data_IF_256072359889
#
_entry.id   IF_256072359889
#
_cell.length_a   1.000
_cell.length_b   1.000
_cell.length_c   1.000
_cell.angle_alpha   90.00
_cell.angle_beta   90.00
_cell.angle_gamma   90.00
#
_symmetry.space_group_name_H-M   'P 1'
#
loop_
_entity.id
_entity.type
_entity.pdbx_description
1 polymer ?
#
# COMPACT_ATOMS: atom_id res chain seq x y z
N UNK A 1 -16.50 -22.12 -13.32
CA UNK A 1 -17.27 -21.08 -12.24
C UNK A 1 -17.09 -21.73 -10.71
N UNK A 2 -16.10 -20.90 -9.95
CA UNK A 2 -15.71 -22.28 -9.06
C UNK A 2 -17.07 -21.50 -7.29
N UNK A 3 -17.19 -22.49 -7.71
CA UNK A 3 -18.32 -22.77 -6.04
C UNK A 3 -17.61 -23.10 -4.70
N UNK A 4 -16.41 -22.30 -4.39
CA UNK A 4 -15.73 -21.85 -3.07
C UNK A 4 -16.22 -20.51 -2.43
N UNK A 5 -16.91 -20.73 -1.81
CA UNK A 5 -17.20 -19.25 -0.98
C UNK A 5 -15.63 -18.19 -0.77
N UNK A 6 -14.62 -19.08 -0.08
CA UNK A 6 -13.64 -18.69 0.02
C UNK A 6 -12.62 -18.43 -1.20
N UNK A 7 -13.03 -18.72 -2.13
CA UNK A 7 -12.18 -18.20 -3.34
C UNK A 7 -12.79 -16.91 -3.55
N UNK A 8 -13.89 -16.25 -3.47
CA UNK A 8 -14.79 -15.00 -3.82
C UNK A 8 -13.99 -14.24 -2.53
N UNK A 9 -14.14 -14.82 -1.52
CA UNK A 9 -13.94 -13.77 -0.52
C UNK A 9 -12.70 -12.90 -0.63
N UNK A 10 -11.30 -14.39 -0.85
CA UNK A 10 -9.84 -13.93 -1.07
C UNK A 10 -10.13 -12.63 -2.34
N UNK A 11 -10.80 -13.32 -3.33
CA UNK A 11 -10.57 -11.94 -4.29
C UNK A 11 -10.96 -10.69 -3.98
N UNK A 12 -12.28 -10.63 -3.39
CA UNK A 12 -13.15 -9.15 -2.62
C UNK A 12 -11.74 -9.11 -2.30
N UNK A 13 -11.07 -9.78 -1.50
CA UNK A 13 -10.02 -8.98 -0.39
C UNK A 13 -8.74 -8.74 -1.04
N UNK A 14 -8.63 -9.31 -1.65
CA UNK A 14 -7.20 -8.69 -2.65
C UNK A 14 -7.64 -7.44 -3.73
N UNK A 15 -8.77 -7.20 -3.95
CA UNK A 15 -9.42 -6.40 -4.47
C UNK A 15 -9.29 -4.96 -3.43
N UNK A 16 -10.04 -5.05 -2.58
CA UNK A 16 -10.40 -3.60 -1.41
C UNK A 16 -9.10 -3.66 -1.19
N UNK A 17 -8.26 -4.88 -1.05
CA UNK A 17 -6.78 -3.98 -0.17
C UNK A 17 -5.49 -3.04 -1.48
N UNK A 18 -6.35 -3.74 -2.62
CA UNK A 18 -5.90 -2.32 -3.46
C UNK A 18 -6.22 -1.23 -3.77
N UNK A 19 -7.51 -1.04 -2.92
CA UNK A 19 -8.34 0.57 -3.39
C UNK A 19 -8.05 0.79 -1.67
N UNK A 20 -6.96 -0.02 -0.61
CA UNK A 20 -6.97 0.51 0.52
C UNK A 20 -5.80 1.76 0.41
N UNK A 21 -5.49 2.02 1.54
CA UNK A 21 -4.85 3.96 2.37
C UNK A 21 -6.27 5.21 2.48
N UNK A 22 -7.53 5.02 2.05
CA UNK A 22 -8.15 5.65 2.35
C UNK A 22 -8.24 6.31 4.43
N UNK A 23 -7.81 5.46 4.59
CA UNK A 23 -7.60 5.59 6.20
C UNK A 23 -6.80 6.79 6.40
N UNK A 24 -5.00 6.55 5.49
CA UNK A 24 -4.48 7.56 6.05
C UNK A 24 -4.53 8.80 5.10
N UNK A 25 -5.99 9.09 5.07
CA UNK A 25 -6.96 10.53 5.02
C UNK A 25 -6.97 10.95 6.26
N UNK A 26 -7.10 9.94 6.99
CA UNK A 26 -8.13 10.46 8.28
C UNK A 26 -6.71 10.82 9.21
N UNK A 27 -5.67 10.59 8.97
CA UNK A 27 -4.49 10.96 9.58
C UNK A 27 -3.91 12.56 9.63
N UNK A 28 -4.30 12.64 8.60
CA UNK A 28 -4.29 14.21 7.76
C UNK A 28 -4.76 14.63 7.65
N UNK A 29 -6.50 14.58 8.58
CA UNK A 29 -7.68 15.49 8.86
C UNK A 29 -7.19 16.53 9.48
N UNK A 30 -6.04 16.38 10.71
CA UNK A 30 -5.92 17.76 11.34
C UNK A 30 -4.66 18.87 11.07
N UNK A 31 -4.09 18.43 9.98
CA UNK A 31 -3.57 19.19 9.08
C UNK A 31 -3.81 19.83 8.14
N UNK A 32 -5.18 19.38 7.36
CA UNK A 32 -5.97 19.94 6.37
C UNK A 32 -6.45 21.17 6.51
N UNK A 33 -6.06 22.61 6.04
CA UNK A 33 -7.18 23.95 5.99
C UNK A 33 -8.70 23.49 5.46
N UNK A 34 -9.43 23.68 6.39
CA UNK A 34 -10.90 23.58 6.18
C UNK A 34 -10.99 21.85 6.29
N UNK A 35 -11.01 20.76 7.08
CA UNK A 35 -11.63 19.68 6.65
C UNK A 35 -12.65 19.29 6.50
N UNK A 36 -13.75 19.72 6.74
CA UNK A 36 -15.11 19.24 6.67
C UNK A 36 -15.23 19.38 4.76
N UNK A 37 -14.81 20.40 4.18
CA UNK A 37 -14.87 20.61 2.98
C UNK A 37 -13.56 19.84 1.69
N UNK A 38 -12.40 20.32 2.72
CA UNK A 38 -11.50 19.43 1.55
C UNK A 38 -11.22 17.53 1.82
N UNK A 39 -11.67 17.56 3.14
CA UNK A 39 -11.56 16.10 2.95
C UNK A 39 -13.14 15.38 2.25
N UNK A 40 -13.99 16.07 2.51
CA UNK A 40 -14.84 15.57 1.37
C UNK A 40 -14.60 15.56 -0.16
N UNK A 41 -14.32 16.89 -0.79
CA UNK A 41 -13.63 16.54 -1.85
C UNK A 41 -12.60 15.99 -2.38
N UNK A 42 -11.40 15.53 -1.34
CA UNK A 42 -10.55 14.59 -1.90
C UNK A 42 -11.43 13.28 -1.82
N UNK A 43 -11.95 12.82 -0.81
CA UNK A 43 -12.65 11.54 -0.94
C UNK A 43 -13.19 11.39 -2.59
N UNK A 44 -14.29 12.34 -2.87
CA UNK A 44 -15.15 12.27 -3.70
C UNK A 44 -14.35 12.61 -5.33
N UNK A 45 -13.27 12.63 -5.35
CA UNK A 45 -12.00 13.54 -6.66
C UNK A 45 -11.47 11.88 -6.75
N UNK A 46 -10.98 11.87 -5.08
CA UNK A 46 -9.83 10.59 -5.18
C UNK A 46 -10.16 9.14 -5.70
N UNK A 47 -11.39 8.88 -5.40
CA UNK A 47 -12.49 7.30 -5.33
C UNK A 47 -12.69 7.23 -6.83
N UNK A 48 -12.96 8.04 -7.53
CA UNK A 48 -13.23 7.51 -9.17
C UNK A 48 -12.14 7.79 -9.40
N UNK A 49 -11.33 8.41 -9.61
CA UNK A 49 -10.37 8.46 -10.05
C UNK A 49 -9.22 7.15 -10.09
N UNK A 50 -9.28 6.50 -9.05
CA UNK A 50 -8.22 5.56 -8.78
C UNK A 50 -9.22 4.30 -9.50
N UNK A 51 -10.80 4.00 -9.23
CA UNK A 51 -11.62 3.21 -9.57
C UNK A 51 -11.37 3.35 -11.29
N UNK A 52 -11.06 4.64 -11.64
CA UNK A 52 -11.28 4.73 -13.57
C UNK A 52 -9.55 3.96 -14.02
N UNK A 53 -8.52 4.66 -13.20
CA UNK A 53 -7.34 4.35 -13.65
C UNK A 53 -7.10 2.85 -13.59
N UNK A 54 -7.71 2.04 -12.36
CA UNK A 54 -7.72 0.86 -12.00
C UNK A 54 -8.78 0.05 -12.89
N UNK A 55 -9.81 0.52 -13.43
CA UNK A 55 -10.37 -0.38 -14.72
C UNK A 55 -9.52 -0.48 -16.11
N UNK A 56 -8.96 0.93 -15.90
CA UNK A 56 -8.09 0.77 -17.42
C UNK A 56 -6.82 0.09 -17.48
N UNK A 57 -5.95 0.06 -15.94
CA UNK A 57 -4.73 -0.88 -16.11
C UNK A 57 -5.05 -2.28 -16.11
N UNK A 58 -6.76 -2.95 -16.04
CA UNK A 58 -7.36 -4.45 -16.04
C UNK A 58 -6.91 -4.46 -17.97
N UNK A 59 -7.97 -3.40 -18.36
CA UNK A 59 -8.29 -3.40 -20.01
C UNK A 59 -7.23 -4.03 -20.37
N UNK A 60 -5.89 -2.61 -19.78
CA UNK A 60 -4.42 -3.04 -20.42
C UNK A 60 -4.01 -4.28 -20.61
N UNK A 61 -4.19 -4.86 -19.37
CA UNK A 61 -3.01 -6.02 -19.32
C UNK A 61 -4.41 -7.22 -19.99
N UNK A 62 -5.30 -7.12 -20.12
CA UNK A 62 -6.25 -8.12 -21.35
C UNK A 62 -6.17 -7.74 -22.46
N UNK A 63 -5.96 -6.78 -23.04
CA UNK A 63 -5.61 -6.71 -24.50
C UNK A 63 -4.46 -7.26 -24.84
N UNK A 64 -3.11 -7.36 -23.72
CA UNK A 64 -1.94 -7.78 -24.52
C UNK A 64 -1.35 -8.86 -24.19
N UNK A 65 -2.29 -9.46 -23.10
CA UNK A 65 -2.05 -10.77 -22.43
C UNK A 65 -2.64 -11.86 -22.50
N UNK A 66 -2.08 -13.21 -22.40
CA UNK A 66 -3.10 -14.29 -22.25
C UNK A 66 -3.34 -14.72 -20.98
N UNK A 67 -5.10 -15.51 -20.40
CA UNK A 67 -5.02 -15.82 -19.14
C UNK A 67 -3.46 -16.47 -18.68
N UNK A 68 -3.08 -17.89 -19.81
CA UNK A 68 -2.09 -18.48 -18.94
C UNK A 68 -1.00 -17.61 -18.32
N UNK A 69 -0.82 -16.92 -19.38
CA UNK A 69 0.49 -15.81 -18.96
C UNK A 69 0.20 -14.91 -17.83
N UNK A 70 -0.74 -14.21 -17.50
CA UNK A 70 -1.33 -13.49 -16.45
C UNK A 70 -1.88 -14.01 -14.87
N UNK A 71 -1.97 -15.71 -15.30
CA UNK A 71 -1.50 -16.40 -13.82
C UNK A 71 -0.49 -16.69 -13.87
N UNK A 72 0.52 -17.27 -14.48
CA UNK A 72 2.06 -17.61 -14.31
C UNK A 72 2.63 -16.94 -13.68
N UNK A 73 2.33 -15.19 -14.26
CA UNK A 73 3.20 -14.05 -14.18
C UNK A 73 3.11 -13.90 -12.67
N UNK A 74 4.67 -14.06 -12.05
CA UNK A 74 4.23 -13.64 -10.49
C UNK A 74 4.67 -11.61 -10.44
N UNK A 75 4.93 -11.23 -11.68
CA UNK A 75 5.05 -9.59 -11.80
C UNK A 75 4.50 -9.45 -13.14
N UNK A 76 2.87 -9.24 -13.25
CA UNK A 76 2.58 -9.02 -14.39
C UNK A 76 2.77 -7.77 -15.28
N UNK A 77 3.10 -6.44 -14.43
CA UNK A 77 3.55 -5.45 -14.79
C UNK A 77 4.45 -5.51 -15.74
N UNK A 78 5.47 -6.19 -15.30
CA UNK A 78 7.10 -6.38 -15.86
C UNK A 78 6.84 -7.07 -17.09
N UNK A 79 5.57 -8.28 -17.01
CA UNK A 79 5.59 -9.05 -17.93
C UNK A 79 4.77 -8.19 -19.57
N UNK A 80 3.84 -7.62 -19.00
CA UNK A 80 3.29 -6.42 -19.52
C UNK A 80 4.13 -5.66 -20.61
N UNK A 81 5.15 -4.76 -19.56
CA UNK A 81 5.93 -4.05 -20.05
C UNK A 81 6.81 -4.66 -21.10
N UNK A 82 7.24 -6.23 -21.22
CA UNK A 82 8.56 -6.72 -21.93
C UNK A 82 7.57 -6.67 -23.44
N UNK A 83 6.10 -7.20 -23.09
CA UNK A 83 5.26 -7.09 -24.77
C UNK A 83 5.22 -5.63 -25.43
N UNK A 84 5.37 -4.60 -24.67
CA UNK A 84 4.66 -3.21 -25.54
C UNK A 84 5.82 -2.35 -25.24
N UNK A 85 6.92 -1.92 -24.21
CA UNK A 85 7.67 -1.18 -23.87
C UNK A 85 9.37 -1.39 -24.71
N UNK A 86 9.09 -2.90 -24.76
CA UNK A 86 10.88 -3.51 -25.21
C UNK A 86 11.81 -2.87 -24.94
N UNK A 87 12.92 -2.38 -25.10
CA UNK A 87 14.22 -1.79 -24.52
C UNK A 87 14.33 -0.91 -23.13
N UNK A 88 12.74 -0.29 -23.10
CA UNK A 88 12.64 0.59 -22.09
C UNK A 88 12.00 -0.11 -20.56
N UNK A 89 12.00 -1.22 -21.13
CA UNK A 89 11.47 -2.39 -19.88
C UNK A 89 12.60 -2.41 -18.77
N UNK A 90 13.75 -1.90 -18.30
CA UNK A 90 14.28 -1.70 -17.86
C UNK A 90 14.15 -0.72 -16.33
N UNK A 91 13.58 0.05 -16.91
CA UNK A 91 13.35 1.45 -16.34
C UNK A 91 11.81 0.60 -15.16
N UNK A 92 11.19 0.18 -15.45
CA UNK A 92 9.58 -0.13 -15.29
C UNK A 92 10.11 -0.77 -13.75
N UNK A 93 10.49 -1.88 -13.29
CA UNK A 93 11.13 -2.47 -12.10
C UNK A 93 11.28 -1.23 -11.49
N UNK A 94 12.33 -0.42 -11.61
CA UNK A 94 12.29 0.94 -10.81
C UNK A 94 11.76 2.03 -10.69
N UNK A 95 11.00 1.62 -11.38
CA UNK A 95 9.34 3.12 -11.19
C UNK A 95 8.55 2.59 -10.51
N UNK A 96 8.29 0.56 -10.19
CA UNK A 96 7.42 0.33 -9.37
C UNK A 96 7.96 0.26 -8.28
N UNK A 97 9.43 0.24 -7.89
CA UNK A 97 9.90 0.39 -6.67
C UNK A 97 10.02 1.50 -6.14
N UNK A 98 10.21 2.48 -6.77
CA UNK A 98 9.99 3.72 -5.90
C UNK A 98 8.26 3.96 -5.88
N UNK A 99 7.34 3.23 -6.15
CA UNK A 99 6.39 3.85 -5.94
C UNK A 99 5.85 2.92 -4.83
N UNK A 100 6.44 1.85 -4.36
CA UNK A 100 6.40 1.00 -3.42
C UNK A 100 7.13 1.47 -2.62
N UNK A 101 8.17 2.05 -2.53
CA UNK A 101 8.81 3.24 -1.14
C UNK A 101 8.19 4.43 -0.84
N UNK A 102 7.75 4.70 -1.77
CA UNK A 102 6.49 5.94 -1.32
C UNK A 102 5.72 5.17 -0.67
N UNK A 103 5.45 4.33 -1.19
CA UNK A 103 3.87 3.58 0.00
C UNK A 103 4.68 3.59 1.33
N UNK A 104 5.65 2.74 1.46
CA UNK A 104 6.08 1.57 2.78
C UNK A 104 6.76 3.01 3.53
N UNK A 105 6.72 4.11 2.95
CA UNK A 105 7.15 5.47 4.06
C UNK A 105 6.09 6.84 4.30
N UNK A 106 5.09 6.90 3.56
CA UNK A 106 3.58 7.08 3.86
C UNK A 106 3.37 6.12 5.11
N UNK A 107 3.27 5.04 4.77
CA UNK A 107 2.52 4.02 6.09
C UNK A 107 4.03 3.93 7.49
N UNK A 108 5.17 4.07 7.26
CA UNK A 108 5.99 4.33 8.68
C UNK A 108 5.71 5.95 9.27
N UNK A 109 5.24 6.68 8.80
CA UNK A 109 4.92 8.22 9.27
C UNK A 109 3.77 7.91 9.92
N UNK A 110 2.59 7.17 9.17
CA UNK A 110 1.32 7.83 10.12
C UNK A 110 1.13 6.36 11.37
N UNK A 111 2.17 5.31 10.89
CA UNK A 111 2.44 3.75 11.90
C UNK A 111 2.96 4.74 13.28
N UNK A 112 3.89 5.47 13.20
CA UNK A 112 4.92 6.21 13.77
C UNK A 112 3.97 7.23 14.98
N UNK A 113 3.09 7.72 14.02
CA UNK A 113 2.10 8.91 14.63
C UNK A 113 1.38 8.50 15.56
N UNK A 114 0.31 7.58 14.75
CA UNK A 114 -0.50 6.45 15.76
C UNK A 114 0.35 6.31 16.91
N UNK A 115 1.85 5.28 17.08
CA UNK A 115 1.92 4.79 18.78
C UNK A 115 2.15 6.36 19.19
N UNK A 116 2.76 7.37 18.82
CA UNK A 116 2.91 8.68 19.75
C UNK A 116 1.78 9.17 20.45
N UNK A 117 0.81 9.04 19.34
CA UNK A 117 -0.46 9.55 20.30
C UNK A 117 -1.09 8.65 21.19
N UNK A 118 -0.88 7.39 21.14
CA UNK A 118 -1.34 5.97 21.80
C UNK A 118 -0.86 6.22 23.46
N UNK A 119 0.44 6.48 22.82
CA UNK A 119 1.73 6.55 24.19
C UNK A 119 1.23 7.64 25.16
N UNK A 120 0.88 8.89 24.56
CA UNK A 120 0.00 10.10 24.91
C UNK A 120 -1.17 9.96 26.26
N UNK A 121 -2.14 9.06 25.06
CA UNK A 121 -3.06 8.73 25.90
C UNK A 121 -3.07 7.27 26.94
N UNK A 122 -1.48 7.04 27.43
CA UNK A 122 -1.13 6.13 28.48
C UNK A 122 -1.51 4.23 27.55
N UNK A 123 -1.74 3.91 26.58
CA UNK A 123 -2.26 2.62 26.31
C UNK A 123 -0.90 2.22 25.68
N UNK A 124 0.21 3.06 25.40
CA UNK A 124 1.34 2.16 25.01
C UNK A 124 2.61 2.76 26.23
N UNK A 125 3.48 2.12 26.34
CA UNK A 125 4.57 2.90 27.41
C UNK A 125 5.20 4.29 27.03
N UNK A 126 5.56 5.18 28.26
CA UNK A 126 6.48 6.68 27.72
C UNK A 126 7.51 6.59 27.12
N UNK A 127 8.40 5.56 26.48
CA UNK A 127 9.13 5.48 25.48
C UNK A 127 8.81 5.45 24.30
N UNK A 128 7.53 5.39 23.99
CA UNK A 128 6.97 5.82 22.56
C UNK A 128 6.46 7.06 22.57
N UNK A 129 6.20 7.48 23.36
CA UNK A 129 5.94 9.36 22.83
C UNK A 129 7.23 10.33 23.27
N UNK A 130 8.37 9.45 23.50
CA UNK A 130 9.23 10.26 23.30
C UNK A 130 10.23 10.76 22.07
N UNK A 131 10.17 11.85 21.46
CA UNK A 131 10.67 12.82 20.09
C UNK A 131 12.32 13.30 20.21
N UNK A 132 12.88 12.65 19.51
CA UNK A 132 14.38 13.19 19.08
C UNK A 132 14.47 14.59 18.78
N UNK A 133 15.58 15.00 19.96
CA UNK A 133 15.25 16.47 20.29
C UNK A 133 15.76 17.18 19.07
N UNK A 134 16.79 16.45 17.97
CA UNK A 134 17.98 17.36 16.93
C UNK A 134 16.50 17.04 15.56
N UNK A 135 15.85 15.97 15.76
CA UNK A 135 15.44 15.98 14.57
C UNK A 135 13.80 15.60 14.52
N UNK A 136 13.24 15.96 15.40
CA UNK A 136 12.20 15.74 15.87
C UNK A 136 10.71 14.79 15.38
N UNK A 137 11.79 13.19 15.38
CA UNK A 137 11.34 12.58 14.80
C UNK A 137 10.95 11.55 15.80
N UNK A 138 9.73 10.26 15.67
CA UNK A 138 9.59 9.56 16.93
C UNK A 138 10.01 8.53 16.54
N UNK A 139 11.48 8.36 16.56
CA UNK A 139 12.39 7.04 16.64
C UNK A 139 11.96 6.01 17.28
N UNK A 140 11.13 5.95 18.97
CA UNK A 140 10.97 4.61 18.95
C UNK A 140 9.96 3.95 18.33
N UNK A 141 8.79 4.83 17.73
CA UNK A 141 7.83 4.51 17.03
C UNK A 141 8.25 3.52 15.74
N UNK A 142 9.43 4.19 14.98
CA UNK A 142 9.91 4.08 13.72
C UNK A 142 10.52 2.18 13.75
N UNK A 143 11.38 2.60 15.09
CA UNK A 143 11.79 0.96 15.57
C UNK A 143 10.75 -0.03 15.54
N UNK A 144 10.17 0.50 16.14
CA UNK A 144 9.00 -0.84 16.30
C UNK A 144 8.01 -1.21 15.19
N UNK A 145 7.51 -0.37 14.11
CA UNK A 145 7.29 -0.51 12.96
C UNK A 145 8.06 -1.34 12.23
N UNK A 146 9.46 -1.26 11.81
CA UNK A 146 10.47 -2.09 11.52
C UNK A 146 10.85 -3.40 11.65
N UNK A 147 10.44 -3.60 13.11
CA UNK A 147 11.08 -4.55 14.07
C UNK A 147 9.88 -5.72 13.63
N UNK A 148 8.65 -5.08 13.62
CA UNK A 148 6.95 -5.49 13.32
C UNK A 148 7.27 -5.80 11.64
N UNK A 149 7.76 -5.46 10.85
CA UNK A 149 8.15 -5.78 9.19
C UNK A 149 8.73 -6.80 9.42
N UNK A 150 10.47 -6.65 9.32
CA UNK A 150 10.84 -7.79 9.79
C UNK A 150 10.59 -9.49 10.32
N UNK A 151 9.51 -9.33 11.50
CA UNK A 151 9.02 -10.06 12.01
C UNK A 151 7.85 -11.28 11.08
N UNK A 152 7.49 -10.16 10.55
CA UNK A 152 6.36 -10.21 9.51
C UNK A 152 6.43 -11.27 8.22
N UNK A 153 7.54 -10.39 7.62
CA UNK A 153 8.53 -11.21 6.85
C UNK A 153 9.26 -12.29 6.62
N UNK A 154 9.64 -13.04 7.81
CA UNK A 154 9.83 -14.04 8.80
C UNK A 154 8.79 -15.21 8.38
N UNK A 155 7.59 -14.50 9.07
CA UNK A 155 6.24 -15.65 9.10
C UNK A 155 5.85 -15.82 7.58
N UNK A 156 6.14 -14.89 6.47
CA UNK A 156 5.46 -15.09 5.28
C UNK A 156 6.69 -15.70 4.57
N UNK A 157 7.74 -16.23 4.79
CA UNK A 157 8.58 -16.82 4.18
C UNK A 157 7.89 -18.30 3.70
N UNK A 158 6.44 -18.76 4.50
CA UNK A 158 6.25 -19.59 4.27
C UNK A 158 5.16 -20.05 3.05
N UNK A 159 4.41 -18.57 2.60
CA UNK A 159 2.89 -17.70 2.13
C UNK A 159 3.84 -16.72 1.08
N UNK A 160 5.03 -16.44 0.62
CA UNK A 160 4.90 -15.38 -0.22
C UNK A 160 4.57 -15.13 -1.28
N UNK A 161 3.54 -15.92 -1.83
CA UNK A 161 2.92 -15.64 -2.84
C UNK A 161 1.66 -14.43 -2.88
N UNK A 162 1.14 -14.04 -2.13
CA UNK A 162 -0.06 -13.41 -1.57
C UNK A 162 0.13 -11.55 -1.71
N UNK A 163 1.37 -11.55 -0.91
CA UNK A 163 1.33 -9.75 -0.56
C UNK A 163 2.74 -8.89 -1.30
N UNK A 164 3.58 -9.33 -1.97
CA UNK A 164 4.26 -8.86 -2.81
C UNK A 164 3.90 -8.46 -4.37
N UNK A 165 3.12 -9.10 -5.17
CA UNK A 165 2.58 -9.29 -6.36
C UNK A 165 1.66 -7.54 -6.70
N UNK A 166 1.53 -7.17 -5.75
CA UNK A 166 0.58 -5.87 -6.33
C UNK A 166 1.26 -4.35 -5.20
#
# INVERSE_FOLDING_TARGET
TTKNPLSVALALYSGLWAYGGWNSLNSVTEELKNPKRNLWLSIVLALPTVIVLYVLTNISYFTVMNKEELLSSEAVAVTWGEAVLGPVVCALPILISVSALGSANANLFGSARYCMVSAQYGYLPEVFACIHIRRLTPVPGVVLQVVLLFSSISTIKHNIIIFLVF
#
